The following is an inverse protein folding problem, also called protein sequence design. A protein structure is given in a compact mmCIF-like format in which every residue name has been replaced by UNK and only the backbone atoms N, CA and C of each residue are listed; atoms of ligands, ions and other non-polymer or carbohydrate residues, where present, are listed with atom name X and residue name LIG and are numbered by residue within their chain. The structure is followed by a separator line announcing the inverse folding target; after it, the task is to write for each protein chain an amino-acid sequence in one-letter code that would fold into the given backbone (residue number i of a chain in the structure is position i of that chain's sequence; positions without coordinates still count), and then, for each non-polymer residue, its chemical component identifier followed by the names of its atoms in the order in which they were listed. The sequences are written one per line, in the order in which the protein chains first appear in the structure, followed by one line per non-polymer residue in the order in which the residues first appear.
data_IF_948200614732
#
_entry.id   IF_948200614732
#
_cell.length_a   1.000
_cell.length_b   1.000
_cell.length_c   1.000
_cell.angle_alpha   90.00
_cell.angle_beta   90.00
_cell.angle_gamma   90.00
#
_symmetry.space_group_name_H-M   'P 1'
#
loop_
_entity.id
_entity.type
_entity.pdbx_description
1 polymer ?
#
# COMPACT_ATOMS: atom_id res chain seq x y z
N UNK A 1 1.40 19.04 20.35
CA UNK A 1 2.31 19.48 20.62
C UNK A 1 1.88 21.12 19.14
N UNK A 2 2.23 21.98 19.33
CA UNK A 2 2.66 22.64 18.11
C UNK A 2 3.27 22.24 17.07
N UNK A 3 2.97 22.41 16.01
CA UNK A 3 4.20 21.65 14.78
C UNK A 3 4.96 22.17 14.69
N UNK A 4 6.29 22.82 14.21
CA UNK A 4 7.34 23.17 13.92
C UNK A 4 6.61 23.92 12.75
N UNK A 5 6.99 25.43 12.52
CA UNK A 5 6.56 25.94 11.39
C UNK A 5 7.19 25.87 10.48
N UNK A 6 6.48 25.18 9.05
CA UNK A 6 7.36 25.09 7.68
C UNK A 6 7.92 26.31 7.26
N UNK A 7 9.16 25.77 6.87
CA UNK A 7 9.69 27.62 6.61
C UNK A 7 10.06 27.12 4.37
N UNK A 8 9.31 28.31 4.42
CA UNK A 8 10.44 28.41 2.54
C UNK A 8 12.22 28.54 2.67
N UNK A 9 12.92 28.35 1.52
CA UNK A 9 14.21 28.37 1.40
C UNK A 9 14.79 29.37 2.05
N UNK A 10 13.98 31.09 2.04
CA UNK A 10 14.03 32.13 2.19
C UNK A 10 14.08 32.38 3.85
N UNK A 11 13.35 31.32 3.99
CA UNK A 11 13.15 31.42 5.68
C UNK A 11 12.12 32.35 6.30
N UNK A 12 10.71 32.27 5.43
CA UNK A 12 9.59 32.51 5.63
C UNK A 12 8.52 31.49 6.35
N UNK A 13 7.81 31.89 6.85
CA UNK A 13 6.39 30.85 7.75
C UNK A 13 5.83 30.46 6.09
N UNK A 14 5.82 29.23 5.92
CA UNK A 14 4.19 28.62 4.77
C UNK A 14 3.54 28.67 5.67
N UNK A 15 2.68 29.73 5.28
CA UNK A 15 1.04 29.27 6.27
C UNK A 15 0.25 27.77 5.76
N UNK A 16 0.44 26.92 6.81
CA UNK A 16 0.08 25.72 6.85
C UNK A 16 -1.66 26.21 6.48
N UNK A 17 -2.53 26.16 5.28
CA UNK A 17 -3.84 26.30 5.28
C UNK A 17 -4.06 25.21 4.97
N UNK A 18 -5.04 24.75 7.07
CA UNK A 18 -5.61 23.38 7.01
C UNK A 18 -6.30 23.71 6.07
N UNK A 19 -7.03 22.77 5.03
CA UNK A 19 -7.84 22.99 4.41
C UNK A 19 -9.41 21.98 5.49
N UNK A 20 -10.04 22.48 5.76
CA UNK A 20 -10.84 21.94 7.10
C UNK A 20 -12.24 21.84 5.57
N UNK A 21 -12.83 20.86 5.18
CA UNK A 21 -14.25 21.04 4.33
C UNK A 21 -13.64 20.37 3.28
N UNK A 22 -15.02 20.05 2.87
CA UNK A 22 -15.12 19.10 1.31
C UNK A 22 -14.75 20.20 0.09
N UNK A 23 -13.52 20.28 -0.20
CA UNK A 23 -12.74 21.27 -1.31
C UNK A 23 -12.87 20.13 -2.52
N UNK A 24 -13.56 19.94 -3.21
CA UNK A 24 -13.41 18.58 -4.49
C UNK A 24 -13.16 19.25 -5.27
N UNK A 25 -12.88 20.85 -5.50
CA UNK A 25 -12.44 21.38 -7.22
C UNK A 25 -11.12 21.81 -7.02
N UNK A 26 -10.64 20.71 -6.15
CA UNK A 26 -8.70 21.45 -6.63
C UNK A 26 -7.94 21.16 -7.66
N UNK A 27 -7.49 22.08 -8.37
CA UNK A 27 -6.31 21.94 -8.80
C UNK A 27 -5.26 21.27 -8.91
N UNK A 28 -4.47 21.74 -7.30
CA UNK A 28 -3.39 20.68 -7.37
C UNK A 28 -4.10 19.78 -6.22
N UNK A 29 -3.24 18.71 -5.69
CA UNK A 29 -3.07 17.86 -4.65
C UNK A 29 -2.64 18.63 -3.46
N UNK A 30 -3.42 18.51 -2.13
CA UNK A 30 -3.51 18.84 -1.32
C UNK A 30 -3.44 17.98 0.15
N UNK A 31 -2.20 18.29 0.94
CA UNK A 31 -2.02 17.41 1.89
C UNK A 31 -3.06 18.11 3.10
N UNK A 32 -4.04 16.85 3.78
CA UNK A 32 -4.88 17.43 4.79
C UNK A 32 -4.02 17.63 5.88
N UNK A 33 -4.52 18.10 7.45
CA UNK A 33 -4.10 18.32 8.99
C UNK A 33 -3.86 16.73 9.76
N UNK A 34 -4.55 15.78 8.86
CA UNK A 34 -4.19 14.08 9.75
C UNK A 34 -3.33 13.47 8.69
N UNK A 35 -3.08 14.14 7.54
CA UNK A 35 -1.65 13.55 7.00
C UNK A 35 -2.14 12.78 5.23
N UNK A 36 -3.41 13.18 5.15
CA UNK A 36 -4.11 12.47 4.54
C UNK A 36 -3.55 13.52 3.17
N UNK A 37 -3.59 13.23 1.85
CA UNK A 37 -3.59 13.52 0.92
C UNK A 37 -4.98 13.59 -0.38
N UNK A 38 -5.17 14.62 -0.46
CA UNK A 38 -6.58 15.30 -1.37
C UNK A 38 -5.81 15.27 -3.25
N UNK A 39 -5.73 14.38 -3.86
CA UNK A 39 -4.59 14.40 -5.25
C UNK A 39 -6.37 15.38 -5.91
N UNK A 40 -5.52 16.13 -6.74
CA UNK A 40 -6.20 17.02 -7.43
C UNK A 40 -7.61 16.58 -8.19
N UNK A 41 -8.28 17.33 -8.97
CA UNK A 41 -9.55 16.66 -9.35
C UNK A 41 -9.65 15.56 -10.40
N UNK A 42 -8.44 16.41 -11.26
CA UNK A 42 -8.44 15.75 -12.91
C UNK A 42 -7.45 14.86 -12.07
N UNK A 43 -6.83 14.32 -11.43
CA UNK A 43 -6.07 12.80 -11.10
C UNK A 43 -7.29 12.10 -10.67
N UNK A 44 -8.48 12.39 -9.64
CA UNK A 44 -9.51 12.29 -8.42
C UNK A 44 -10.29 11.31 -9.84
N UNK A 45 -10.71 12.39 -11.29
CA UNK A 45 -11.45 12.12 -11.90
C UNK A 45 -11.29 11.03 -13.05
N UNK A 46 -10.21 11.08 -13.56
CA UNK A 46 -9.45 9.99 -14.56
C UNK A 46 -10.42 8.87 -14.81
N UNK A 47 -10.62 8.41 -16.23
CA UNK A 47 -11.41 7.63 -16.57
C UNK A 47 -10.20 6.24 -16.85
N UNK A 48 -10.93 4.65 -17.42
CA UNK A 48 -10.36 3.96 -17.35
C UNK A 48 -9.11 4.27 -18.19
N UNK A 49 -9.06 4.21 -19.15
CA UNK A 49 -7.85 4.53 -20.21
C UNK A 49 -6.60 5.21 -19.41
N UNK A 50 -7.13 6.69 -18.94
CA UNK A 50 -5.86 7.26 -18.30
C UNK A 50 -5.12 6.53 -16.92
N UNK A 51 -6.31 5.71 -15.88
CA UNK A 51 -5.74 4.77 -15.10
C UNK A 51 -5.07 3.91 -15.69
N UNK A 52 -5.46 3.32 -16.98
CA UNK A 52 -4.60 1.95 -17.13
C UNK A 52 -3.24 2.74 -17.98
N UNK A 53 -2.70 3.91 -18.62
CA UNK A 53 -1.97 4.24 -18.77
C UNK A 53 -0.65 4.45 -18.30
N UNK A 54 -1.43 5.11 -17.41
CA UNK A 54 -0.63 5.35 -15.57
C UNK A 54 -0.12 4.23 -15.04
N UNK A 55 -0.96 2.85 -15.24
CA UNK A 55 -0.48 2.07 -14.73
C UNK A 55 1.03 0.99 -15.49
N UNK A 56 0.69 1.36 -16.66
CA UNK A 56 1.34 1.00 -17.56
C UNK A 56 3.01 1.79 -17.61
N UNK A 57 2.44 3.08 -17.32
CA UNK A 57 3.84 3.85 -16.69
C UNK A 57 4.32 3.15 -15.80
N UNK A 58 3.79 2.93 -14.38
CA UNK A 58 4.27 2.43 -13.73
C UNK A 58 5.39 1.28 -13.88
N UNK A 59 4.83 0.34 -14.96
CA UNK A 59 5.85 -1.00 -15.10
C UNK A 59 6.76 -0.17 -15.39
N UNK A 60 7.51 0.57 -16.80
CA UNK A 60 8.50 1.13 -16.45
C UNK A 60 9.15 1.81 -15.56
N UNK A 61 8.47 2.60 -14.46
CA UNK A 61 9.34 3.05 -13.67
C UNK A 61 9.50 2.25 -12.71
N UNK A 62 9.17 1.04 -12.43
CA UNK A 62 9.17 0.09 -11.25
C UNK A 62 10.84 -0.58 -11.30
N UNK A 63 11.62 -0.59 -12.49
CA UNK A 63 12.72 -0.79 -12.49
C UNK A 63 14.16 -0.12 -11.61
N UNK A 64 13.49 1.40 -11.25
CA UNK A 64 14.17 2.15 -10.88
C UNK A 64 13.94 2.09 -9.27
N UNK A 65 13.25 1.11 -8.52
CA UNK A 65 13.10 1.15 -7.18
C UNK A 65 13.40 0.06 -6.90
N UNK A 66 14.14 -1.18 -7.75
CA UNK A 66 15.29 -1.84 -7.37
C UNK A 66 14.14 -3.21 -6.49
N UNK A 67 12.97 -3.61 -7.44
CA UNK A 67 12.02 -4.35 -6.64
C UNK A 67 12.38 -5.84 -7.62
N UNK A 68 13.40 -5.85 -8.41
CA UNK A 68 13.82 -6.21 -9.52
C UNK A 68 15.29 -6.99 -9.07
N UNK A 69 15.50 -8.31 -9.53
CA UNK A 69 17.15 -8.76 -9.37
C UNK A 69 17.63 -9.71 -8.75
N UNK A 70 16.65 -9.95 -7.88
CA UNK A 70 16.96 -10.46 -6.65
C UNK A 70 15.80 -11.86 -6.36
N UNK A 71 16.33 -12.93 -5.89
CA UNK A 71 16.20 -14.28 -5.73
C UNK A 71 15.48 -14.71 -4.29
N UNK A 72 16.53 -14.08 -3.43
CA UNK A 72 16.56 -14.64 -1.57
C UNK A 72 15.40 -13.20 -1.19
N UNK A 73 15.16 -13.48 0.01
CA UNK A 73 14.58 -12.10 0.63
C UNK A 73 16.50 -12.38 1.71
N UNK A 74 16.62 -11.22 2.19
CA UNK A 74 17.82 -10.79 2.89
C UNK A 74 17.25 -10.92 4.53
N UNK A 75 17.79 -11.95 4.97
CA UNK A 75 18.20 -12.23 6.47
C UNK A 75 18.19 -10.90 7.18
N UNK A 76 18.93 -9.93 6.90
CA UNK A 76 19.35 -9.02 7.63
C UNK A 76 18.17 -8.32 7.92
N UNK A 77 17.45 -8.18 6.56
CA UNK A 77 16.16 -7.36 6.33
C UNK A 77 15.05 -7.62 7.30
N UNK A 78 14.61 -9.04 6.80
CA UNK A 78 14.17 -9.56 8.17
C UNK A 78 14.45 -9.64 9.51
N UNK A 79 15.08 -9.68 10.20
CA UNK A 79 16.05 -9.68 11.04
C UNK A 79 15.58 -8.01 11.74
N UNK A 80 16.22 -6.90 10.73
CA UNK A 80 15.43 -5.29 11.09
C UNK A 80 13.79 -5.07 11.10
N UNK A 81 13.42 -5.77 9.97
CA UNK A 81 11.84 -6.00 10.66
C UNK A 81 11.46 -6.49 11.47
N UNK A 82 11.75 -7.71 11.96
CA UNK A 82 11.25 -8.04 13.11
C UNK A 82 11.77 -7.47 14.46
N UNK A 83 13.07 -6.88 14.70
CA UNK A 83 13.51 -5.70 15.49
C UNK A 83 12.50 -4.42 15.40
N UNK A 84 12.29 -3.98 14.44
CA UNK A 84 11.44 -3.08 14.52
C UNK A 84 9.90 -2.99 14.91
N UNK A 85 9.22 -4.30 14.81
CA UNK A 85 7.94 -4.54 15.45
C UNK A 85 8.07 -4.96 16.37
N UNK A 86 9.13 -5.14 17.48
CA UNK A 86 9.01 -5.45 18.98
C UNK A 86 9.25 -4.46 18.87
N UNK A 87 10.06 -3.62 18.76
CA UNK A 87 10.78 -2.56 19.37
C UNK A 87 9.37 -1.20 19.90
N UNK A 88 8.30 -1.26 18.86
CA UNK A 88 7.07 -1.03 19.00
C UNK A 88 6.20 -1.06 19.34
N UNK A 89 6.22 -2.74 19.68
CA UNK A 89 5.25 -3.71 20.60
C UNK A 89 5.89 -3.22 22.22
N UNK A 90 7.01 -3.66 22.31
CA UNK A 90 7.70 -3.14 23.92
C UNK A 90 7.45 -1.85 23.90
N UNK A 91 7.23 -0.75 23.47
CA UNK A 91 7.06 1.03 23.77
C UNK A 91 5.04 0.80 23.90
N UNK A 92 4.51 -0.18 23.89
CA UNK A 92 3.15 -0.13 24.04
C UNK A 92 1.86 0.47 22.77
N UNK A 93 2.99 0.23 21.47
CA UNK A 93 2.36 0.40 20.24
C UNK A 93 1.74 -0.88 19.65
N UNK A 94 0.71 -0.35 19.65
CA UNK A 94 -0.59 -1.74 18.56
C UNK A 94 0.36 -1.44 17.38
N UNK A 95 0.97 -2.88 16.24
CA UNK A 95 1.30 -2.72 15.17
C UNK A 95 -0.16 -3.11 14.79
N UNK A 96 -0.31 -2.65 13.30
CA UNK A 96 -1.08 -3.63 12.30
C UNK A 96 -0.14 -3.33 11.08
N UNK A 97 -0.20 -4.77 10.23
CA UNK A 97 0.33 -4.44 8.67
C UNK A 97 -0.67 -4.21 7.89
N UNK A 98 -0.65 -3.52 6.91
CA UNK A 98 -1.24 -3.21 5.42
C UNK A 98 -0.71 -3.03 4.39
N UNK A 99 -1.05 -4.66 3.75
CA UNK A 99 -0.46 -4.60 2.54
C UNK A 99 -1.19 -3.71 1.27
N UNK A 100 -0.82 -3.06 0.58
CA UNK A 100 -0.84 -1.75 -0.06
C UNK A 100 -1.64 -2.62 -1.77
N UNK A 101 -2.43 -3.11 -1.78
CA UNK A 101 -2.90 -3.61 -3.49
C UNK A 101 -1.89 -3.24 -4.38
N UNK A 102 -1.94 -3.83 -5.56
CA UNK A 102 -0.92 -3.23 -6.96
C UNK A 102 -2.40 -3.12 -7.92
N UNK A 103 -2.22 -2.25 -8.77
CA UNK A 103 -3.23 -2.00 -10.09
C UNK A 103 -2.79 -3.92 -10.60
N UNK A 104 -4.29 -4.44 -11.44
CA UNK A 104 -4.49 -5.77 -11.93
C UNK A 104 -3.13 -5.76 -13.02
N UNK A 105 -2.94 -4.66 -13.94
CA UNK A 105 -2.15 -4.54 -15.23
C UNK A 105 -0.54 -4.38 -14.69
N UNK A 106 -0.08 -3.88 -13.04
CA UNK A 106 1.19 -4.14 -12.52
C UNK A 106 1.71 -5.36 -12.02
N UNK A 107 0.35 -6.08 -11.64
CA UNK A 107 1.01 -6.77 -10.76
C UNK A 107 1.05 -8.33 -11.51
N UNK A 108 -0.14 -8.37 -13.07
CA UNK A 108 0.20 -9.53 -13.54
C UNK A 108 1.24 -9.07 -14.81
N UNK A 109 1.95 -7.59 -14.99
CA UNK A 109 3.56 -7.62 -15.67
C UNK A 109 4.37 -7.86 -14.72
N UNK A 110 4.39 -8.30 -13.52
CA UNK A 110 5.57 -9.02 -12.55
C UNK A 110 5.08 -10.11 -12.82
N UNK A 111 4.14 -11.08 -12.54
CA UNK A 111 4.11 -12.27 -12.81
C UNK A 111 4.54 -12.73 -14.00
N UNK A 112 4.33 -11.72 -14.56
CA UNK A 112 4.62 -11.88 -16.64
C UNK A 112 6.28 -12.25 -16.38
N UNK A 113 7.33 -10.99 -15.92
CA UNK A 113 8.62 -10.96 -15.58
C UNK A 113 9.21 -11.56 -14.19
N UNK A 114 8.38 -12.88 -13.81
CA UNK A 114 8.55 -13.49 -12.88
C UNK A 114 9.99 -13.85 -12.34
N UNK A 115 10.62 -14.18 -13.91
CA UNK A 115 12.26 -14.49 -13.39
C UNK A 115 13.04 -13.35 -12.66
N UNK A 116 12.82 -12.29 -13.22
CA UNK A 116 13.38 -10.98 -12.78
C UNK A 116 12.60 -10.60 -11.21
N UNK A 117 11.64 -10.37 -11.09
CA UNK A 117 11.21 -10.77 -9.82
C UNK A 117 10.48 -11.48 -8.85
N UNK A 118 11.27 -12.61 -8.83
CA UNK A 118 11.21 -13.63 -7.46
C UNK A 118 11.47 -13.31 -6.57
N UNK A 119 12.12 -12.50 -5.64
CA UNK A 119 12.49 -12.30 -4.45
C UNK A 119 11.11 -11.50 -4.11
N UNK A 120 10.87 -10.35 -5.20
CA UNK A 120 9.84 -9.55 -4.59
C UNK A 120 8.20 -10.21 -4.71
N UNK A 121 7.85 -11.28 -5.45
CA UNK A 121 7.01 -12.23 -5.15
C UNK A 121 6.88 -13.14 -4.17
N UNK A 122 7.91 -13.25 -3.13
CA UNK A 122 8.07 -14.25 -2.03
C UNK A 122 7.83 -12.93 -0.82
N UNK A 123 7.89 -11.87 -1.19
CA UNK A 123 7.81 -10.66 -0.36
C UNK A 123 6.78 -10.91 1.03
N UNK A 124 5.23 -10.94 0.33
CA UNK A 124 4.38 -11.14 0.96
C UNK A 124 4.00 -12.21 1.58
N UNK A 125 4.24 -13.57 1.18
CA UNK A 125 4.09 -15.00 1.64
C UNK A 125 5.23 -14.80 3.10
N UNK A 126 6.08 -14.42 2.95
CA UNK A 126 6.86 -13.81 4.09
C UNK A 126 6.41 -13.03 5.18
N UNK A 127 6.00 -12.10 4.68
CA UNK A 127 5.32 -10.98 5.72
C UNK A 127 3.91 -12.27 6.25
N UNK A 128 3.35 -12.99 5.21
CA UNK A 128 1.76 -13.70 5.78
C UNK A 128 2.72 -14.37 6.93
N UNK A 129 3.85 -15.35 6.78
CA UNK A 129 4.00 -16.12 7.90
C UNK A 129 3.99 -15.42 9.22
N UNK A 130 5.32 -14.25 8.50
CA UNK A 130 5.52 -13.17 9.96
C UNK A 130 4.94 -12.71 10.66
N UNK A 131 3.37 -12.24 10.35
CA UNK A 131 2.18 -11.73 10.61
C UNK A 131 1.74 -13.00 11.94
N UNK A 132 1.61 -14.16 10.71
CA UNK A 132 0.53 -15.52 11.55
C UNK A 132 1.54 -15.65 12.92
N UNK A 133 2.85 -15.74 12.94
CA UNK A 133 3.68 -16.66 13.83
C UNK A 133 3.64 -15.71 14.74
N UNK A 134 3.55 -14.60 14.96
CA UNK A 134 4.09 -13.54 15.57
C UNK A 134 2.94 -12.76 16.15
N UNK A 135 1.53 -13.26 15.39
CA UNK A 135 -0.03 -12.63 15.91
C UNK A 135 0.38 -10.94 16.49
N UNK A 136 1.06 -10.49 14.78
CA UNK A 136 0.33 -9.47 14.28
C UNK A 136 -0.93 -9.27 13.19
N UNK A 137 -1.12 -8.47 13.28
CA UNK A 137 -2.66 -8.29 12.20
C UNK A 137 -2.22 -8.04 11.27
N UNK A 138 -2.93 -8.08 10.05
CA UNK A 138 -1.97 -8.09 8.70
C UNK A 138 -3.72 -8.08 7.96
N UNK A 139 -4.03 -6.69 7.03
CA UNK A 139 -5.06 -6.73 5.61
C UNK A 139 -4.50 -6.63 4.60
N UNK A 140 -5.42 -6.64 3.60
CA UNK A 140 -4.71 -6.15 2.22
C UNK A 140 -3.50 -7.34 1.86
N UNK A 141 -3.55 -7.59 0.59
CA UNK A 141 -2.59 -7.98 -0.10
C UNK A 141 -1.84 -7.46 -1.19
N UNK A 142 -0.33 -7.51 -2.24
CA UNK A 142 -0.71 -6.97 -3.12
C UNK A 142 -1.00 -7.52 -4.36
N UNK A 143 -1.69 -9.19 -4.28
CA UNK A 143 -1.91 -9.36 -5.49
C UNK A 143 -3.22 -8.88 -5.63
N UNK A 144 -4.11 -7.93 -6.18
CA UNK A 144 -5.07 -7.22 -5.91
C UNK A 144 -6.04 -8.07 -6.23
N UNK A 145 -6.22 -9.29 -7.07
CA UNK A 145 -7.40 -10.39 -7.19
C UNK A 145 -8.09 -11.45 -6.07
N UNK A 146 -7.23 -11.24 -5.28
CA UNK A 146 -7.47 -11.81 -3.97
C UNK A 146 -8.19 -10.83 -3.19
N UNK A 147 -8.26 -9.73 -3.31
CA UNK A 147 -9.37 -8.85 -2.75
C UNK A 147 -10.71 -8.19 -3.56
N UNK A 148 -10.71 -9.03 -4.66
CA UNK A 148 -11.71 -8.16 -5.38
C UNK A 148 -11.66 -6.92 -6.01
N UNK A 149 -10.31 -6.73 -6.16
CA UNK A 149 -10.44 -5.06 -6.94
C UNK A 149 -10.02 -5.33 -8.24
N UNK A 150 -10.48 -4.29 -8.79
CA UNK A 150 -10.60 -3.85 -10.53
C UNK A 150 -9.78 -2.93 -10.48
N UNK A 151 -9.50 -2.53 -11.96
CA UNK A 151 -8.83 -1.25 -12.29
C UNK A 151 -9.33 0.10 -12.00
N UNK A 152 -10.51 0.16 -12.12
CA UNK A 152 -10.99 1.38 -11.11
C UNK A 152 -11.13 1.54 -10.11
N UNK A 153 -10.30 1.09 -9.21
CA UNK A 153 -10.15 0.66 -7.68
C UNK A 153 -9.04 1.50 -7.46
N UNK A 154 -8.52 2.05 -8.79
CA UNK A 154 -6.75 2.35 -8.75
C UNK A 154 -6.87 3.54 -9.05
N UNK A 155 -6.30 4.82 -9.06
CA UNK A 155 -5.38 6.03 -9.71
C UNK A 155 -4.44 5.94 -10.57
N UNK A 156 -3.90 5.01 -10.17
CA UNK A 156 -2.46 4.54 -10.76
C UNK A 156 -1.87 3.43 -10.49
N UNK A 157 -1.07 3.14 -10.98
CA UNK A 157 0.06 1.46 -10.78
C UNK A 157 -0.01 1.22 -9.46
N UNK A 158 -0.12 2.29 -8.13
CA UNK A 158 0.51 1.71 -6.92
C UNK A 158 -0.22 2.47 -6.42
N UNK A 159 -1.52 3.43 -6.08
CA UNK A 159 -2.49 4.02 -5.69
C UNK A 159 -4.16 4.06 -5.86
N UNK A 160 -4.44 2.96 -5.06
CA UNK A 160 -5.74 2.57 -4.76
C UNK A 160 -6.89 3.74 -3.85
N UNK A 161 -7.92 4.14 -4.69
CA UNK A 161 -9.38 4.76 -4.28
C UNK A 161 -9.29 4.21 -2.99
N UNK A 162 -9.99 5.81 -2.42
CA UNK A 162 -10.85 5.14 -0.74
C UNK A 162 -11.77 3.83 -1.12
N UNK A 163 -12.82 3.77 -2.04
CA UNK A 163 -13.29 2.60 -2.49
C UNK A 163 -12.52 1.58 -2.41
N UNK A 164 -11.20 1.18 -3.03
CA UNK A 164 -10.74 0.18 -3.01
C UNK A 164 -10.28 0.03 -1.92
N UNK A 165 -9.25 0.49 -0.85
CA UNK A 165 -9.26 0.43 0.49
C UNK A 165 -10.08 -0.15 0.80
N UNK A 166 -11.63 0.44 1.19
CA UNK A 166 -12.36 -0.22 2.27
C UNK A 166 -13.08 -1.58 1.56
N UNK A 167 -12.05 -2.33 0.55
CA UNK A 167 -12.33 -3.60 0.01
C UNK A 167 -12.21 -4.34 0.91
N UNK A 168 -10.36 -3.96 1.82
CA UNK A 168 -9.68 -5.14 2.49
C UNK A 168 -9.33 -4.55 3.50
N UNK A 169 -9.29 -3.18 3.94
CA UNK A 169 -9.33 -2.73 5.45
C UNK A 169 -10.56 -1.48 5.86
N UNK A 170 -11.22 -2.00 6.67
CA UNK A 170 -11.92 -1.39 7.67
C UNK A 170 -12.01 -0.17 8.41
N UNK A 171 -10.60 0.16 8.14
CA UNK A 171 -9.99 1.26 9.23
C UNK A 171 -9.84 0.59 10.92
N UNK A 172 -8.43 1.53 11.25
CA UNK A 172 -7.93 1.70 12.49
C UNK A 172 -9.18 1.42 13.56
N UNK A 173 -10.68 2.23 13.90
CA UNK A 173 -11.07 1.76 14.62
C UNK A 173 -11.91 0.38 14.60
N UNK A 174 -12.05 -0.35 13.71
CA UNK A 174 -12.54 -1.56 14.17
C UNK A 174 -11.67 -2.35 13.76
N UNK A 175 -10.22 -1.85 13.57
CA UNK A 175 -9.39 -2.93 13.47
C UNK A 175 -9.11 -3.51 14.94
N UNK A 176 -8.96 -2.24 15.96
CA UNK A 176 -9.01 -2.69 17.68
C UNK A 176 -9.81 -3.38 18.09
N UNK A 177 -11.38 -3.22 17.28
CA UNK A 177 -12.23 -3.75 18.10
C UNK A 177 -12.08 -5.24 17.81
N UNK A 178 -11.61 -5.67 16.66
CA UNK A 178 -11.39 -7.24 16.07
C UNK A 178 -9.95 -7.63 16.87
N UNK A 179 -9.31 -6.99 17.27
CA UNK A 179 -7.98 -7.50 18.05
C UNK A 179 -8.46 -7.25 19.12
N UNK A 180 -9.45 -6.51 20.51
CA UNK A 180 -9.59 -6.90 21.31
C UNK A 180 -11.36 -7.88 21.76
N UNK A 181 -11.37 -8.02 20.19
CA UNK A 181 -12.35 -9.71 20.63
C UNK A 181 -11.72 -10.92 19.83
N UNK A 182 -10.47 -11.11 19.36
CA UNK A 182 -9.72 -11.94 19.02
C UNK A 182 -10.52 -12.30 17.33
N UNK A 183 -11.08 -11.46 16.83
CA UNK A 183 -11.81 -11.53 15.43
C UNK A 183 -10.42 -11.16 14.21
N UNK A 184 -9.46 -11.08 14.86
CA UNK A 184 -8.71 -10.52 13.48
C UNK A 184 -8.95 -11.83 12.31
N UNK A 185 -8.44 -11.27 11.27
CA UNK A 185 -8.36 -12.52 10.19
C UNK A 185 -7.29 -12.81 10.30
N UNK A 186 -6.95 -14.43 9.76
CA UNK A 186 -5.31 -15.22 9.94
C UNK A 186 -5.17 -14.40 8.37
N UNK A 187 -3.99 -14.26 9.11
CA UNK A 187 -2.82 -13.78 7.69
C UNK A 187 -2.22 -14.64 6.79
N UNK A 188 -2.80 -16.02 7.02
CA UNK A 188 -2.62 -17.14 6.04
C UNK A 188 -3.94 -17.67 5.51
N UNK A 189 -4.54 -16.91 5.46
CA UNK A 189 -6.18 -16.94 4.78
C UNK A 189 -6.20 -16.83 3.12
N UNK A 190 -4.94 -15.66 2.89
CA UNK A 190 -5.10 -15.12 1.35
C UNK A 190 -3.64 -15.81 0.87
N UNK A 191 -3.99 -16.48 -0.87
CA UNK A 191 -2.79 -16.61 -1.07
C UNK A 191 -2.80 -16.16 -2.38
N UNK A 192 -1.51 -15.02 -2.22
CA UNK A 192 -1.27 -14.19 -3.30
C UNK A 192 -0.81 -15.30 -4.83
N UNK A 193 -0.76 -15.04 -5.50
CA UNK A 193 -0.10 -15.42 -7.19
C UNK A 193 1.10 -14.78 -7.21
N UNK A 194 1.98 -15.99 -7.65
CA UNK A 194 3.59 -15.99 -7.56
C UNK A 194 4.50 -16.55 -8.78
N UNK A 195 3.14 -16.75 -10.05
CA UNK A 195 3.80 -17.71 -11.07
C UNK A 195 3.13 -16.71 -12.22
N UNK A 196 3.91 -16.83 -13.71
CA UNK A 196 3.43 -16.31 -14.74
C UNK A 196 2.23 -17.35 -14.96
N UNK A 197 1.88 -18.61 -14.64
CA UNK A 197 1.10 -19.69 -15.01
C UNK A 197 -0.07 -18.93 -14.22
N UNK A 198 -0.76 -18.28 -13.17
CA UNK A 198 -1.46 -17.29 -12.46
C UNK A 198 -1.86 -16.34 -12.99
N UNK A 199 -1.60 -16.04 -13.98
CA UNK A 199 -1.74 -14.32 -14.40
C UNK A 199 -3.46 -14.36 -15.19
N UNK A 200 -4.06 -13.48 -15.13
CA UNK A 200 -4.77 -13.10 -16.05
C UNK A 200 -5.14 -13.30 -17.53
N UNK A 201 -5.68 -14.04 -18.48
CA UNK A 201 -5.88 -14.23 -19.30
C UNK A 201 -6.56 -12.55 -19.80
N UNK A 202 -5.98 -11.91 -20.50
CA UNK A 202 -6.00 -10.32 -21.15
C UNK A 202 -6.33 -10.48 -22.27
#
# INVERSE_FOLDING_TARGET
RSGAAVTDDEGNEIPFKAVTGDVYDNDASIKRSDGSVLYSKEFREQNQDQILFNAMSACNTFNSVHMEGFTELSAKQEQAFDAFIRYAQSNGTTVILVLCPWHPYLYDFLLWQEDDHQGFLQVENWIRQYAHDNQVPLYGSYDPLQLGMEEMDFFDGLHCKDIGLKKFFPGVPAVLQQIESGSVPDALEITPRTTAAERCPW
#
